data_IF_641432971114
#
_entry.id   IF_641432971114
#
_cell.length_a   1.000
_cell.length_b   1.000
_cell.length_c   1.000
_cell.angle_alpha   90.00
_cell.angle_beta   90.00
_cell.angle_gamma   90.00
#
_symmetry.space_group_name_H-M   'P 1'
#
loop_
_entity.id
_entity.type
_entity.pdbx_description
1 polymer ?
#
# COMPACT_ATOMS: atom_id res chain seq x y z
N UNK A 1 -12.32 17.85 33.56
CA UNK A 1 -11.48 19.09 34.28
C UNK A 1 -9.62 18.68 33.06
N UNK A 2 -9.44 19.68 32.47
CA UNK A 2 -8.07 19.68 32.10
C UNK A 2 -7.13 20.10 32.83
N UNK A 3 -5.97 19.51 32.91
CA UNK A 3 -5.22 19.29 33.81
C UNK A 3 -3.47 19.72 32.76
N UNK A 4 -3.82 20.92 31.57
CA UNK A 4 -2.77 21.82 31.26
C UNK A 4 -1.13 21.77 31.89
N UNK A 5 -1.39 22.07 32.59
CA UNK A 5 0.14 22.45 33.87
C UNK A 5 0.52 20.93 34.60
N UNK A 6 -0.39 20.31 34.36
CA UNK A 6 0.33 18.75 34.48
C UNK A 6 0.79 18.00 33.41
N UNK A 7 0.03 18.22 32.24
CA UNK A 7 0.74 17.88 30.84
C UNK A 7 1.83 18.31 30.54
N UNK A 8 1.99 19.50 30.57
CA UNK A 8 3.15 20.35 30.21
C UNK A 8 4.38 19.82 31.45
N UNK A 9 3.89 19.71 32.78
CA UNK A 9 5.28 19.48 33.46
C UNK A 9 5.86 17.73 33.03
N UNK A 10 4.86 16.95 32.77
CA UNK A 10 5.12 15.37 32.38
C UNK A 10 5.81 15.51 31.12
N UNK A 11 5.68 16.61 29.95
CA UNK A 11 6.51 16.65 28.41
C UNK A 11 7.90 16.95 28.71
N UNK A 12 7.96 18.06 30.05
CA UNK A 12 9.45 18.72 30.16
C UNK A 12 10.06 17.18 30.98
N UNK A 13 9.47 16.62 32.06
CA UNK A 13 10.31 15.43 32.99
C UNK A 13 10.35 14.02 31.55
N UNK A 14 9.25 13.85 30.32
CA UNK A 14 10.19 12.65 29.33
C UNK A 14 11.21 13.14 28.65
N UNK A 15 11.05 14.58 28.47
CA UNK A 15 12.61 15.67 27.78
C UNK A 15 13.71 15.08 28.56
N UNK A 16 13.83 15.00 29.77
CA UNK A 16 14.81 14.58 29.83
C UNK A 16 15.84 13.34 30.17
N UNK A 17 17.09 13.67 29.66
CA UNK A 17 17.78 12.07 28.97
C UNK A 17 17.46 11.09 29.52
N UNK A 18 18.00 11.23 31.12
CA UNK A 18 18.20 9.86 31.88
C UNK A 18 16.83 9.27 32.13
N UNK A 19 15.35 10.08 32.26
CA UNK A 19 13.94 9.66 31.75
C UNK A 19 13.60 8.72 30.74
N UNK A 20 14.41 9.77 30.15
CA UNK A 20 13.97 9.28 28.31
C UNK A 20 14.10 7.83 27.86
N UNK A 21 15.85 7.40 28.18
CA UNK A 21 16.48 6.06 27.89
C UNK A 21 16.08 5.12 29.01
N UNK A 22 15.03 5.45 29.83
CA UNK A 22 14.28 4.23 30.73
C UNK A 22 13.35 3.20 29.51
N UNK A 23 12.64 3.97 28.60
CA UNK A 23 11.81 3.54 27.36
C UNK A 23 12.92 2.47 26.47
N UNK A 24 14.06 2.96 25.42
CA UNK A 24 14.51 2.07 24.97
C UNK A 24 15.14 0.70 25.88
N UNK A 25 15.60 1.00 26.82
CA UNK A 25 15.68 -0.34 27.41
C UNK A 25 15.18 -0.93 27.92
N UNK A 26 13.92 -0.56 27.93
CA UNK A 26 13.11 -1.90 28.52
C UNK A 26 11.97 -2.43 27.61
N UNK A 27 11.64 -1.23 26.47
CA UNK A 27 10.86 -1.52 25.22
C UNK A 27 11.78 -1.81 23.94
N UNK A 28 12.30 -1.67 23.61
CA UNK A 28 13.31 -1.65 22.73
C UNK A 28 13.12 -0.86 21.53
N UNK A 29 12.58 0.30 21.48
CA UNK A 29 12.03 1.09 20.90
C UNK A 29 13.15 2.22 20.79
N UNK A 30 13.47 2.66 19.79
CA UNK A 30 14.44 4.02 19.50
C UNK A 30 14.30 5.03 20.12
N UNK A 31 14.80 5.95 20.76
CA UNK A 31 14.34 7.24 21.41
C UNK A 31 14.59 8.39 19.92
N UNK A 32 13.80 9.50 20.01
CA UNK A 32 13.59 10.54 19.20
C UNK A 32 14.87 11.78 20.13
N UNK A 33 15.05 11.58 21.35
CA UNK A 33 16.30 11.95 21.82
C UNK A 33 17.83 11.55 21.74
N UNK A 34 18.48 12.56 21.30
CA UNK A 34 19.50 12.17 20.91
C UNK A 34 20.72 12.12 22.21
N UNK A 35 20.70 13.20 22.98
CA UNK A 35 21.04 13.47 23.98
C UNK A 35 20.92 12.20 25.09
N UNK A 36 19.49 11.39 24.96
CA UNK A 36 19.39 10.33 25.95
C UNK A 36 20.20 8.86 25.46
N UNK A 37 20.68 8.78 23.93
CA UNK A 37 21.36 7.81 23.75
C UNK A 37 22.70 7.04 24.19
N UNK A 38 23.35 8.47 25.35
CA UNK A 38 24.75 7.76 25.83
C UNK A 38 24.10 7.31 27.10
N UNK A 39 22.43 6.91 27.67
CA UNK A 39 21.95 6.88 28.73
C UNK A 39 21.54 5.28 28.26
N UNK A 40 21.41 4.55 26.79
CA UNK A 40 20.82 3.15 26.79
C UNK A 40 21.58 2.40 26.91
N UNK A 41 21.18 1.11 27.34
CA UNK A 41 22.27 -0.09 27.31
C UNK A 41 22.85 -0.20 26.46
N UNK A 42 24.08 -0.28 26.30
CA UNK A 42 25.39 -0.68 25.03
C UNK A 42 24.40 -2.07 23.94
N UNK A 43 23.48 -3.05 25.05
CA UNK A 43 23.29 -4.03 23.61
C UNK A 43 22.29 -3.48 23.20
N UNK A 44 21.40 -2.21 23.86
CA UNK A 44 20.35 -2.21 22.67
C UNK A 44 20.48 -0.82 21.65
N UNK A 45 21.85 -0.37 22.45
CA UNK A 45 22.26 0.54 21.20
C UNK A 45 22.90 0.44 19.88
N UNK A 46 23.42 -1.28 20.34
CA UNK A 46 24.59 -1.40 19.03
C UNK A 46 23.17 -2.45 18.16
N UNK A 47 22.78 -2.58 18.58
CA UNK A 47 20.99 -3.55 17.81
C UNK A 47 20.58 -2.85 16.40
N UNK A 48 20.90 -3.11 15.50
CA UNK A 48 20.67 -2.09 14.01
C UNK A 48 19.23 -2.85 13.97
N UNK A 49 18.30 -3.15 14.75
CA UNK A 49 16.84 -4.00 14.17
C UNK A 49 16.18 -2.53 15.16
N UNK A 50 16.90 -1.85 16.12
CA UNK A 50 16.48 -0.51 16.73
C UNK A 50 17.07 0.53 16.41
N UNK A 51 18.27 0.42 16.20
CA UNK A 51 19.15 2.09 15.77
C UNK A 51 19.50 1.15 14.04
N UNK A 52 18.97 1.69 13.16
CA UNK A 52 19.54 1.04 11.43
C UNK A 52 20.20 1.76 11.46
N UNK A 53 21.16 1.37 10.38
CA UNK A 53 22.51 2.21 10.03
C UNK A 53 22.04 3.20 9.10
N UNK A 54 22.85 4.54 8.49
CA UNK A 54 22.36 5.96 8.48
C UNK A 54 21.58 5.52 6.59
N UNK A 55 21.93 4.34 6.43
CA UNK A 55 21.59 4.42 4.87
C UNK A 55 19.85 4.12 4.25
N UNK A 56 19.34 3.57 5.91
CA UNK A 56 18.24 3.07 5.78
C UNK A 56 16.88 4.27 5.55
N UNK A 57 17.24 4.86 6.87
CA UNK A 57 16.44 6.24 6.95
C UNK A 57 15.67 6.35 5.40
N UNK A 58 17.04 6.62 4.45
CA UNK A 58 16.67 7.41 3.06
C UNK A 58 15.48 6.32 2.09
N UNK A 59 15.46 5.07 2.61
CA UNK A 59 14.52 4.24 2.25
C UNK A 59 13.20 3.85 2.58
N UNK A 60 12.88 4.58 3.49
CA UNK A 60 11.75 4.53 4.48
C UNK A 60 10.87 6.06 3.60
N UNK A 61 9.82 5.54 3.61
CA UNK A 61 8.46 6.66 3.12
C UNK A 61 8.24 7.09 4.64
N UNK A 62 8.20 8.64 4.81
CA UNK A 62 6.98 8.92 5.57
C UNK A 62 5.40 9.23 4.97
N UNK A 63 4.73 8.48 5.69
CA UNK A 63 3.23 8.69 5.67
C UNK A 63 2.44 9.83 5.27
N UNK A 64 2.13 10.38 4.19
CA UNK A 64 1.29 11.52 4.04
C UNK A 64 -0.19 11.69 4.29
N UNK A 65 -0.79 12.74 4.92
CA UNK A 65 -2.45 12.94 5.30
C UNK A 65 -2.85 12.63 3.82
N UNK A 66 -3.58 11.51 3.93
CA UNK A 66 -4.96 11.01 2.97
C UNK A 66 -6.02 12.20 3.36
N UNK A 67 -6.41 12.43 2.05
CA UNK A 67 -7.99 12.89 1.69
C UNK A 67 -9.26 11.94 2.51
N UNK A 68 -10.32 12.37 3.03
CA UNK A 68 -11.03 11.68 3.83
C UNK A 68 -11.96 10.32 3.07
N UNK A 69 -12.13 10.96 1.40
CA UNK A 69 -12.42 9.85 0.62
C UNK A 69 -11.38 8.60 0.13
N UNK A 70 -10.09 9.09 0.00
CA UNK A 70 -9.16 8.17 -0.03
C UNK A 70 -9.22 7.24 1.39
N UNK A 71 -8.93 7.77 2.72
CA UNK A 71 -8.81 7.15 4.00
C UNK A 71 -10.80 5.98 4.16
N UNK A 72 -11.63 6.53 4.01
CA UNK A 72 -12.71 5.48 3.78
C UNK A 72 -12.63 4.56 3.11
N UNK A 73 -12.23 4.47 1.62
CA UNK A 73 -11.89 3.72 0.90
C UNK A 73 -10.97 2.44 1.89
N UNK A 74 -9.71 2.61 1.64
CA UNK A 74 -8.24 2.30 2.51
C UNK A 74 -9.43 1.71 3.80
N UNK A 75 -10.44 1.84 4.57
CA UNK A 75 -10.74 1.72 5.49
C UNK A 75 -11.41 0.31 5.08
N UNK A 76 -12.57 0.40 4.49
CA UNK A 76 -13.47 -0.46 3.81
C UNK A 76 -13.07 -1.75 3.54
N UNK A 77 -11.52 -1.44 2.32
CA UNK A 77 -11.05 -2.29 1.94
C UNK A 77 -10.11 -3.23 3.34
N UNK A 78 -9.53 -2.52 3.70
CA UNK A 78 -9.12 -3.11 5.17
C UNK A 78 -9.94 -4.30 6.08
N UNK A 79 -11.50 -3.49 5.71
CA UNK A 79 -12.50 -4.96 6.64
C UNK A 79 -13.11 -5.65 5.93
N UNK A 80 -13.11 -5.65 4.76
CA UNK A 80 -12.92 -6.54 3.62
C UNK A 80 -11.94 -7.83 3.48
N UNK A 81 -10.85 -7.43 3.85
CA UNK A 81 -9.49 -8.39 3.68
C UNK A 81 -9.96 -8.62 5.38
N UNK A 82 -9.90 -8.27 6.38
CA UNK A 82 -9.92 -9.02 7.74
C UNK A 82 -11.11 -9.89 7.95
N UNK A 83 -12.35 -9.72 6.65
CA UNK A 83 -13.13 -10.04 7.27
C UNK A 83 -13.56 -11.58 5.69
N UNK A 84 -12.49 -11.84 5.61
CA UNK A 84 -12.95 -12.68 4.29
C UNK A 84 -13.65 -12.15 3.45
N UNK A 85 -14.82 -11.52 3.36
CA UNK A 85 -15.46 -11.00 2.42
C UNK A 85 -15.22 -10.54 0.93
N UNK A 86 -14.34 -10.89 0.30
CA UNK A 86 -13.82 -11.30 -0.69
C UNK A 86 -13.27 -12.06 -1.58
N UNK A 87 -15.21 -13.03 -1.46
CA UNK A 87 -15.01 -14.03 -2.47
C UNK A 87 -15.74 -12.87 -4.05
N UNK A 88 -14.28 -12.76 -4.34
CA UNK A 88 -14.41 -12.52 -6.57
C UNK A 88 -16.11 -11.63 -6.57
N UNK A 89 -16.46 -10.60 -6.19
CA UNK A 89 -17.71 -9.74 -6.92
C UNK A 89 -16.77 -9.16 -8.56
N UNK A 90 -16.42 -9.44 -9.44
CA UNK A 90 -15.70 -8.47 -10.25
C UNK A 90 -16.92 -7.17 -10.03
N UNK A 91 -15.51 -6.12 -9.31
CA UNK A 91 -16.40 -4.88 -9.79
C UNK A 91 -15.89 -4.59 -11.02
N UNK A 92 -17.84 -4.16 -11.16
CA UNK A 92 -18.17 -3.87 -12.59
C UNK A 92 -17.08 -2.45 -12.63
N UNK A 93 -16.44 -3.02 -14.24
CA UNK A 93 -15.50 -1.72 -14.77
C UNK A 93 -16.23 -0.17 -14.68
N UNK A 94 -17.38 -0.13 -14.73
CA UNK A 94 -18.42 1.28 -14.42
C UNK A 94 -18.01 2.21 -13.32
N UNK A 95 -17.46 1.10 -12.13
CA UNK A 95 -17.64 2.01 -10.70
C UNK A 95 -16.09 2.39 -10.67
N UNK A 96 -15.08 2.12 -11.10
CA UNK A 96 -13.54 2.51 -11.34
C UNK A 96 -13.50 4.27 -11.66
N UNK A 97 -14.83 4.33 -13.05
CA UNK A 97 -14.86 5.04 -14.02
C UNK A 97 -15.22 6.68 -13.40
N UNK A 98 -16.10 6.87 -12.02
CA UNK A 98 -16.35 7.59 -11.66
C UNK A 98 -15.30 8.65 -10.84
N UNK A 99 -14.71 8.55 -10.77
CA UNK A 99 -13.27 8.94 -10.08
C UNK A 99 -12.35 10.22 -10.77
N UNK A 100 -12.55 11.77 -11.27
CA UNK A 100 -11.95 12.13 -11.58
C UNK A 100 -10.71 12.09 -11.24
N UNK A 101 -9.33 12.51 -12.13
CA UNK A 101 -8.38 12.82 -11.71
C UNK A 101 -7.86 13.52 -10.73
N UNK A 102 -7.41 13.36 -9.03
CA UNK A 102 -6.63 14.26 -8.85
C UNK A 102 -5.27 14.81 -9.69
N UNK A 103 -5.39 15.37 -10.63
CA UNK A 103 -4.44 16.37 -11.16
C UNK A 103 -3.36 16.58 -10.46
N UNK A 104 -2.48 16.64 -10.02
CA UNK A 104 -0.96 16.94 -9.75
C UNK A 104 0.59 16.06 -9.61
N UNK A 105 0.21 14.66 -10.16
CA UNK A 105 0.87 13.47 -10.17
C UNK A 105 2.00 13.79 -11.36
N UNK A 106 3.12 13.82 -10.89
CA UNK A 106 4.03 13.99 -11.65
C UNK A 106 4.16 13.19 -12.95
N UNK A 107 4.31 13.83 -14.27
CA UNK A 107 4.71 13.69 -15.33
C UNK A 107 5.36 12.08 -15.88
N UNK A 108 6.40 11.75 -15.44
CA UNK A 108 7.31 10.59 -15.42
C UNK A 108 6.73 9.34 -14.99
N UNK A 109 5.42 9.40 -14.12
CA UNK A 109 4.81 8.40 -13.05
C UNK A 109 3.47 8.04 -14.31
N UNK A 110 3.28 8.44 -15.10
CA UNK A 110 1.97 8.86 -16.18
C UNK A 110 2.67 7.99 -17.31
N UNK A 111 3.44 8.34 -17.85
CA UNK A 111 3.92 8.58 -18.79
C UNK A 111 4.15 6.51 -19.01
N UNK A 112 4.87 6.09 -17.59
CA UNK A 112 5.24 4.73 -17.52
C UNK A 112 3.84 3.65 -17.19
N UNK A 113 2.70 4.26 -16.67
CA UNK A 113 1.58 3.73 -16.47
C UNK A 113 1.52 3.64 -18.10
N UNK A 114 1.07 4.52 -18.58
CA UNK A 114 0.42 4.88 -20.32
C UNK A 114 0.79 3.33 -21.19
N UNK A 115 2.27 2.69 -21.11
CA UNK A 115 2.77 2.29 -21.70
C UNK A 115 2.58 0.77 -21.61
N UNK A 116 2.85 0.41 -19.83
CA UNK A 116 1.97 -0.41 -19.50
C UNK A 116 0.65 -0.85 -19.80
N UNK A 117 -0.43 -0.23 -19.60
CA UNK A 117 -1.91 -0.18 -20.35
C UNK A 117 -1.70 -0.61 -22.06
N UNK A 118 -1.00 -0.28 -22.62
CA UNK A 118 -1.19 -0.43 -24.39
C UNK A 118 -0.78 -1.85 -24.49
N UNK A 119 0.37 -2.38 -23.93
CA UNK A 119 0.49 -3.60 -23.89
C UNK A 119 -0.40 -4.64 -23.28
N UNK A 120 -0.73 -4.00 -21.90
CA UNK A 120 -2.01 -5.31 -21.77
C UNK A 120 -2.80 -4.98 -22.85
N UNK A 121 -3.60 -4.02 -23.27
CA UNK A 121 -4.39 -3.98 -24.57
C UNK A 121 -4.24 -4.60 -25.56
N UNK A 122 -3.19 -4.33 -25.91
CA UNK A 122 -2.46 -5.04 -26.98
C UNK A 122 -3.18 -6.61 -26.70
N UNK A 123 -2.23 -7.39 -25.72
CA UNK A 123 -2.27 -8.49 -25.24
C UNK A 123 -4.03 -8.79 -25.04
N UNK A 124 -4.79 -7.86 -24.53
CA UNK A 124 -6.28 -8.80 -24.30
C UNK A 124 -7.25 -8.54 -25.71
N UNK A 125 -6.63 -7.92 -26.79
CA UNK A 125 -6.99 -7.69 -28.21
C UNK A 125 -6.68 -8.73 -29.03
N UNK A 126 -5.33 -9.56 -29.12
CA UNK A 126 -4.99 -10.68 -29.60
C UNK A 126 -5.29 -11.73 -28.74
N UNK A 127 -5.69 -12.47 -27.79
CA UNK A 127 -6.38 -13.23 -26.94
C UNK A 127 -7.80 -13.47 -27.12
N UNK A 128 -8.63 -12.45 -27.60
CA UNK A 128 -9.34 -12.34 -28.02
C UNK A 128 -10.04 -12.34 -29.40
N UNK A 129 -9.31 -11.90 -30.43
CA UNK A 129 -9.08 -12.52 -31.72
C UNK A 129 -8.41 -14.53 -31.90
N UNK A 130 -7.22 -14.87 -30.92
CA UNK A 130 -7.38 -15.99 -30.79
C UNK A 130 -8.44 -17.55 -30.53
N UNK A 131 -9.88 -16.36 -29.73
CA UNK A 131 -10.91 -17.02 -29.44
C UNK A 131 -12.09 -17.00 -30.83
N UNK A 132 -11.84 -16.16 -31.34
CA UNK A 132 -13.04 -16.40 -32.28
C UNK A 132 -12.34 -17.37 -33.55
N UNK A 133 -10.99 -17.56 -33.21
CA UNK A 133 -10.53 -18.52 -34.73
C UNK A 133 -10.54 -20.44 -33.89
N UNK A 134 -11.25 -20.54 -33.11
CA UNK A 134 -11.39 -22.01 -32.67
C UNK A 134 -13.05 -21.64 -32.61
N UNK A 135 -13.65 -20.71 -32.76
CA UNK A 135 -15.27 -20.98 -32.27
C UNK A 135 -15.46 -21.16 -33.96
N UNK A 136 -14.57 -20.29 -34.57
CA UNK A 136 -15.30 -20.82 -36.74
C UNK A 136 -14.55 -21.93 -37.10
N UNK A 137 -14.07 -22.89 -36.32
CA UNK A 137 -13.49 -24.09 -36.67
C UNK A 137 -14.44 -25.40 -36.07
N UNK A 138 -15.16 -24.89 -35.21
CA UNK A 138 -16.23 -26.08 -34.53
C UNK A 138 -17.45 -26.05 -35.06
N UNK A 139 -17.72 -25.14 -36.55
CA UNK A 139 -18.90 -25.22 -37.20
C UNK A 139 -18.66 -25.62 -38.48
N UNK A 140 -17.59 -26.12 -38.89
CA UNK A 140 -16.96 -27.20 -40.06
C UNK A 140 -17.84 -28.42 -39.83
N UNK A 141 -18.10 -29.26 -38.35
CA UNK A 141 -18.40 -30.39 -38.12
C UNK A 141 -19.88 -30.64 -38.27
N UNK A 142 -20.42 -29.47 -38.13
CA UNK A 142 -21.97 -29.71 -38.38
C UNK A 142 -23.03 -29.81 -39.75
N UNK A 143 -21.97 -29.93 -40.82
CA UNK A 143 -22.35 -29.38 -42.10
C UNK A 143 -21.85 -30.44 -42.92
N UNK A 144 -21.41 -31.05 -42.53
CA UNK A 144 -21.09 -32.66 -43.45
C UNK A 144 -22.02 -34.09 -43.22
N UNK A 145 -22.60 -34.09 -42.60
CA UNK A 145 -23.70 -35.03 -42.07
C UNK A 145 -25.09 -35.25 -42.26
N UNK A 146 -25.39 -34.52 -43.41
CA UNK A 146 -27.21 -34.48 -44.28
C UNK A 146 -26.34 -34.49 -45.56
N UNK A 147 -26.27 -35.92 -46.28
CA UNK A 147 -26.55 -36.55 -47.75
C UNK A 147 -26.15 -37.82 -48.04
N UNK A 148 -27.29 -38.87 -47.65
CA UNK A 148 -26.86 -39.91 -48.32
C UNK A 148 -27.94 -41.20 -47.66
N UNK A 149 -29.22 -40.83 -48.49
CA UNK A 149 -29.50 -42.05 -49.13
C UNK A 149 -29.97 -43.29 -48.58
#
# INVERSE_FOLDING_TARGET
MIHLDAALKWINLRQDPKVDAGIPNAAFYATANKAARQYVKPAVARDPLVYPADEVPGRMTRLKPMPHEIRRLRNRLWARLKTGRGRHRTVPAAACAAGTPASKAQPAAVEAARASYLVARARSAANAASTNRITSSSDDVHTASTASA
#
